data_IF_319161870705
#
_entry.id   IF_319161870705
#
_cell.length_a   1.000
_cell.length_b   1.000
_cell.length_c   1.000
_cell.angle_alpha   90.00
_cell.angle_beta   90.00
_cell.angle_gamma   90.00
#
_symmetry.space_group_name_H-M   'P 1'
#
loop_
_entity.id
_entity.type
_entity.pdbx_description
1 polymer ?
#
# COMPACT_ATOMS: atom_id res chain seq x y z
N UNK A 1 23.29 8.00 1.40
CA UNK A 1 22.09 9.01 0.36
C UNK A 1 21.28 9.20 1.60
N UNK A 2 20.61 9.91 2.37
CA UNK A 2 18.81 9.94 3.63
C UNK A 2 18.43 9.89 2.52
N UNK A 3 17.41 8.73 2.59
CA UNK A 3 15.79 8.77 2.59
C UNK A 3 15.33 10.09 3.53
N UNK A 4 14.24 10.71 2.77
CA UNK A 4 13.71 11.79 2.91
C UNK A 4 12.68 10.72 4.50
N UNK A 5 12.93 11.71 5.40
CA UNK A 5 12.20 10.77 6.47
C UNK A 5 13.21 10.38 7.56
N UNK A 6 14.75 10.48 8.04
CA UNK A 6 15.42 10.13 9.27
C UNK A 6 15.30 9.11 9.68
N UNK A 7 15.05 8.05 8.80
CA UNK A 7 14.71 6.45 9.55
C UNK A 7 13.64 6.15 9.80
N UNK A 8 12.95 7.05 9.62
CA UNK A 8 11.25 6.51 9.66
C UNK A 8 10.90 5.82 8.72
N UNK A 9 11.27 5.74 7.28
CA UNK A 9 11.01 4.79 6.22
C UNK A 9 11.78 4.00 5.95
N UNK A 10 11.69 3.01 5.96
CA UNK A 10 12.38 1.12 5.34
C UNK A 10 11.49 1.39 3.73
N UNK A 11 12.20 0.73 2.81
CA UNK A 11 12.42 0.42 1.16
C UNK A 11 12.59 -0.76 1.53
N UNK A 12 11.78 -1.41 1.49
CA UNK A 12 11.74 -3.22 1.49
C UNK A 12 11.65 -3.48 0.11
N UNK A 13 12.37 -4.81 0.22
CA UNK A 13 11.76 -6.19 -1.39
C UNK A 13 11.05 -6.80 -0.80
N UNK A 14 10.11 -7.03 -1.47
CA UNK A 14 9.23 -8.09 -0.88
C UNK A 14 8.29 -8.78 -2.15
N UNK A 15 9.26 -8.91 -3.08
CA UNK A 15 9.07 -10.35 -4.48
C UNK A 15 8.84 -11.62 -3.31
N UNK A 16 9.53 -11.88 -2.76
CA UNK A 16 9.08 -13.31 -1.85
C UNK A 16 7.65 -13.33 -1.14
N UNK A 17 7.64 -11.97 -0.89
CA UNK A 17 6.64 -12.37 0.19
C UNK A 17 4.76 -12.53 -0.58
N UNK A 18 4.20 -13.42 0.19
CA UNK A 18 3.13 -13.60 -0.46
C UNK A 18 1.55 -12.75 0.17
N UNK A 19 0.85 -12.27 -0.47
CA UNK A 19 -0.22 -11.59 -0.04
C UNK A 19 -1.28 -12.75 0.92
N UNK A 20 -1.76 -12.34 2.10
CA UNK A 20 -2.70 -12.96 2.74
C UNK A 20 -3.95 -13.11 1.24
N UNK A 21 -4.38 -14.62 1.30
CA UNK A 21 -5.56 -14.60 0.74
C UNK A 21 -6.89 -14.03 0.85
N UNK A 22 -7.20 -13.66 2.14
CA UNK A 22 -7.77 -12.64 2.82
C UNK A 22 -8.34 -11.68 2.12
N UNK A 23 -7.51 -10.75 1.62
CA UNK A 23 -7.40 -9.40 1.07
C UNK A 23 -7.39 -9.70 -0.75
N UNK A 24 -7.22 -10.84 -1.32
CA UNK A 24 -7.22 -10.76 -2.54
C UNK A 24 -8.41 -10.65 -3.41
N UNK A 25 -8.71 -10.20 -4.45
CA UNK A 25 -9.81 -10.48 -5.22
C UNK A 25 -9.87 -12.13 -5.62
N UNK A 26 -11.09 -12.45 -6.33
CA UNK A 26 -11.24 -13.96 -6.31
C UNK A 26 -12.08 -13.62 -7.57
N UNK A 27 -11.59 -15.18 -8.74
CA UNK A 27 -12.45 -15.23 -9.95
C UNK A 27 -13.14 -16.34 -9.96
N UNK A 28 -14.64 -16.67 -10.53
CA UNK A 28 -14.92 -18.13 -10.98
C UNK A 28 -13.95 -19.19 -11.46
N UNK A 29 -13.47 -20.16 -10.68
CA UNK A 29 -12.43 -21.13 -11.56
C UNK A 29 -13.02 -22.74 -10.89
N UNK A 30 -14.35 -23.03 -11.66
CA UNK A 30 -15.21 -23.95 -11.44
C UNK A 30 -13.91 -25.33 -11.75
N UNK A 31 -14.87 -26.71 -11.11
CA UNK A 31 -13.90 -27.65 -11.93
C UNK A 31 -15.14 -28.82 -11.67
N UNK A 32 -15.35 -29.91 -11.83
CA UNK A 32 -16.04 -30.90 -12.05
C UNK A 32 -16.49 -31.01 -10.89
N UNK A 33 -15.52 -31.28 -9.60
CA UNK A 33 -16.24 -31.65 -8.44
C UNK A 33 -16.49 -30.14 -7.47
N UNK A 34 -16.25 -28.86 -8.04
CA UNK A 34 -16.73 -28.10 -7.46
C UNK A 34 -16.91 -26.78 -8.10
N UNK A 35 -18.23 -26.57 -8.59
CA UNK A 35 -18.56 -25.74 -9.83
C UNK A 35 -18.80 -24.27 -9.20
N UNK A 36 -19.17 -24.26 -7.90
CA UNK A 36 -18.79 -22.95 -6.98
C UNK A 36 -17.53 -22.28 -7.09
N UNK A 37 -16.10 -23.17 -7.10
CA UNK A 37 -15.18 -22.84 -6.63
C UNK A 37 -14.14 -21.61 -7.25
N UNK A 38 -13.77 -20.79 -6.33
CA UNK A 38 -13.30 -19.75 -6.71
C UNK A 38 -11.68 -19.36 -6.10
N UNK A 39 -11.08 -18.99 -7.34
CA UNK A 39 -9.67 -19.18 -6.91
C UNK A 39 -9.00 -17.51 -6.71
N UNK A 40 -8.53 -17.21 -5.89
CA UNK A 40 -7.45 -16.08 -5.35
C UNK A 40 -6.59 -15.27 -6.97
N UNK A 41 -6.70 -14.19 -6.77
CA UNK A 41 -5.74 -13.62 -7.80
C UNK A 41 -4.84 -13.20 -7.50
N UNK A 42 -3.68 -13.97 -7.11
CA UNK A 42 -2.39 -13.42 -6.10
C UNK A 42 -1.43 -13.11 -7.40
N UNK A 43 -1.04 -11.78 -7.23
CA UNK A 43 0.11 -10.66 -7.58
C UNK A 43 0.81 -10.48 -6.52
N UNK A 44 2.28 -10.08 -6.32
CA UNK A 44 3.26 -9.36 -5.46
C UNK A 44 3.43 -7.72 -6.18
N UNK A 45 4.57 -7.49 -5.91
CA UNK A 45 4.82 -5.99 -6.15
C UNK A 45 6.09 -6.73 -5.80
N UNK A 46 7.35 -5.71 -6.13
CA UNK A 46 8.84 -5.42 -5.71
C UNK A 46 9.01 -5.23 -4.68
N UNK A 47 8.69 -4.28 -4.41
CA UNK A 47 9.91 -3.58 -3.35
C UNK A 47 8.14 -2.47 -2.59
N UNK A 48 8.38 -2.25 -1.18
CA UNK A 48 7.11 -1.16 -0.59
C UNK A 48 7.88 0.16 0.21
N UNK A 49 7.22 0.94 0.36
CA UNK A 49 7.78 1.80 1.62
C UNK A 49 7.00 1.05 2.91
N UNK A 50 8.01 1.51 4.20
CA UNK A 50 7.30 0.77 5.54
C UNK A 50 7.78 1.70 6.53
N UNK A 51 6.94 1.66 7.47
CA UNK A 51 7.05 2.55 8.54
C UNK A 51 8.17 1.95 9.12
N UNK A 52 9.34 2.46 9.42
CA UNK A 52 10.68 1.27 10.23
C UNK A 52 10.56 1.41 11.26
N UNK A 53 10.81 0.13 11.96
CA UNK A 53 11.08 -0.26 13.39
C UNK A 53 12.18 0.16 13.83
N UNK A 54 13.08 1.07 13.31
CA UNK A 54 14.08 1.86 13.39
C UNK A 54 14.20 2.78 14.32
N UNK A 55 12.73 3.51 13.68
CA UNK A 55 12.20 4.78 14.69
C UNK A 55 11.61 4.47 15.38
N UNK A 56 12.10 5.51 17.17
CA UNK A 56 11.97 5.13 18.19
C UNK A 56 10.19 5.24 18.52
N UNK A 57 9.49 6.47 17.78
CA UNK A 57 8.26 6.40 17.96
C UNK A 57 7.31 5.07 17.26
N UNK A 58 7.84 4.48 15.91
CA UNK A 58 7.25 3.67 15.24
C UNK A 58 7.36 2.24 15.99
N UNK A 59 8.59 2.06 16.71
CA UNK A 59 9.36 0.86 17.34
C UNK A 59 8.51 0.58 18.52
N UNK A 60 8.31 1.63 19.57
CA UNK A 60 7.51 1.83 20.54
C UNK A 60 5.84 1.73 20.06
N UNK A 61 5.47 1.91 18.99
CA UNK A 61 4.09 1.87 18.62
C UNK A 61 3.80 -0.08 18.38
N UNK A 62 4.66 -0.61 17.76
CA UNK A 62 4.73 -1.72 17.08
C UNK A 62 5.56 -2.61 18.50
N UNK A 63 5.33 -2.40 19.38
CA UNK A 63 5.33 -3.17 20.62
C UNK A 63 4.49 -3.03 21.43
N UNK A 64 3.83 -1.71 21.36
CA UNK A 64 2.39 -2.06 22.47
C UNK A 64 1.41 -2.59 21.36
N UNK A 65 1.68 -2.75 20.38
CA UNK A 65 0.65 -3.70 19.39
C UNK A 65 0.96 -4.83 19.66
N UNK A 66 2.29 -4.84 20.10
CA UNK A 66 2.56 -6.94 20.11
C UNK A 66 1.98 -7.37 21.28
N UNK A 67 1.89 -6.22 22.53
CA UNK A 67 1.78 -6.43 23.77
C UNK A 67 -0.11 -6.26 24.17
N UNK A 68 -0.86 -5.94 22.87
CA UNK A 68 -1.79 -6.00 22.41
C UNK A 68 -2.59 -7.06 22.17
N UNK A 69 -1.55 -7.88 21.77
CA UNK A 69 -1.56 -9.26 21.10
C UNK A 69 -2.66 -8.69 19.37
N UNK A 70 -2.28 -7.40 19.15
CA UNK A 70 -2.93 -6.90 17.57
C UNK A 70 -1.54 -6.91 16.73
N UNK A 71 -0.67 -8.03 16.06
CA UNK A 71 0.57 -7.98 15.86
C UNK A 71 0.03 -8.03 14.03
N UNK A 72 -1.08 -8.42 13.57
CA UNK A 72 -1.04 -8.33 12.09
C UNK A 72 -1.58 -6.87 11.64
N UNK A 73 -0.56 -6.56 11.11
CA UNK A 73 -0.91 -5.11 10.46
C UNK A 73 -0.78 -4.84 9.06
N UNK A 74 0.19 -5.70 8.65
CA UNK A 74 0.83 -5.69 7.17
C UNK A 74 -0.51 -6.70 6.04
N UNK A 75 -1.08 -6.48 5.32
CA UNK A 75 -1.62 -7.50 3.97
C UNK A 75 -1.24 -8.62 3.59
N UNK A 76 -0.17 -8.89 4.06
CA UNK A 76 1.20 -10.04 3.78
C UNK A 76 1.04 -11.32 4.87
N UNK A 77 1.72 -12.41 4.16
CA UNK A 77 2.01 -13.40 5.49
C UNK A 77 2.78 -13.78 6.12
N UNK A 78 4.27 -13.20 5.73
CA UNK A 78 5.55 -13.26 6.35
C UNK A 78 5.56 -12.58 7.48
N UNK A 79 6.68 -13.25 8.38
CA UNK A 79 6.86 -13.08 9.81
C UNK A 79 7.48 -11.51 9.82
N UNK A 80 8.22 -10.86 8.82
CA UNK A 80 8.25 -9.27 9.61
C UNK A 80 6.96 -9.04 8.83
N UNK A 81 7.22 -8.67 7.64
CA UNK A 81 6.12 -7.48 6.99
C UNK A 81 4.70 -7.88 7.16
N UNK A 82 3.80 -9.34 7.79
CA UNK A 82 2.63 -8.88 8.72
C UNK A 82 2.48 -8.23 9.72
N UNK A 83 3.74 -7.91 10.47
CA UNK A 83 3.55 -7.05 11.51
C UNK A 83 4.04 -5.68 11.56
N UNK A 84 4.54 -4.95 10.52
CA UNK A 84 4.54 -3.53 9.86
C UNK A 84 3.34 -3.25 9.17
N UNK A 85 3.83 -1.82 9.31
CA UNK A 85 2.38 -1.09 8.67
C UNK A 85 3.17 -0.48 7.26
N UNK A 86 2.76 -0.99 6.40
CA UNK A 86 3.37 -1.09 4.86
C UNK A 86 2.36 0.36 4.32
N UNK A 87 3.15 0.81 3.22
CA UNK A 87 2.70 1.92 2.52
C UNK A 87 3.65 2.47 0.88
N UNK A 88 2.63 2.38 0.43
CA UNK A 88 2.64 2.64 -1.46
C UNK A 88 3.62 1.41 -1.78
N UNK A 89 3.36 0.62 -2.66
CA UNK A 89 4.12 -0.27 -3.59
C UNK A 89 4.34 0.20 -4.56
N UNK A 90 5.69 -0.69 -5.46
CA UNK A 90 6.69 -0.54 -6.35
C UNK A 90 7.15 -1.75 -7.50
N UNK A 91 5.82 -1.92 -8.51
CA UNK A 91 6.36 -2.85 -8.99
C UNK A 91 7.23 -2.13 -10.29
N UNK A 92 8.25 -3.21 -10.55
CA UNK A 92 9.91 -3.17 -11.23
C UNK A 92 9.94 -3.77 -12.31
N UNK A 93 10.06 -3.58 -13.95
CA UNK A 93 10.12 -4.49 -14.86
C UNK A 93 10.81 -3.38 -15.58
N UNK A 94 11.38 -4.50 -16.78
CA UNK A 94 12.72 -3.39 -17.14
C UNK A 94 11.98 -3.40 -18.46
N UNK A 95 13.05 -2.86 -19.70
CA UNK A 95 12.59 -1.50 -20.37
C UNK A 95 11.76 -2.30 -21.66
N UNK A 96 11.98 -3.94 -21.58
CA UNK A 96 11.20 -4.30 -22.37
C UNK A 96 9.80 -5.41 -21.98
N UNK A 97 9.79 -4.76 -20.39
CA UNK A 97 8.28 -5.33 -20.11
C UNK A 97 7.83 -4.79 -20.06
N UNK A 98 6.19 -5.96 -19.87
CA UNK A 98 5.00 -5.77 -20.24
C UNK A 98 4.01 -4.56 -18.88
N UNK A 99 3.92 -2.92 -18.97
CA UNK A 99 2.87 -2.22 -18.44
C UNK A 99 2.04 -2.71 -17.78
N UNK A 100 1.21 -2.98 -18.90
CA UNK A 100 -0.35 -4.30 -18.27
C UNK A 100 -0.12 -4.81 -17.13
N UNK A 101 0.80 -5.87 -17.30
CA UNK A 101 1.28 -7.01 -16.30
C UNK A 101 1.80 -5.89 -14.59
N UNK A 102 2.46 -4.89 -15.15
CA UNK A 102 3.32 -4.24 -13.96
C UNK A 102 2.22 -3.40 -13.43
N UNK A 103 1.23 -2.75 -14.08
CA UNK A 103 -0.23 -2.39 -13.54
C UNK A 103 -1.22 -3.28 -12.79
N UNK A 104 -1.43 -4.22 -13.08
CA UNK A 104 -1.92 -5.73 -12.29
C UNK A 104 -1.70 -6.15 -11.28
N UNK A 105 -0.08 -6.27 -11.28
CA UNK A 105 0.11 -6.47 -9.95
C UNK A 105 0.36 -5.61 -9.11
N UNK A 106 0.38 -4.36 -9.70
CA UNK A 106 0.51 -2.80 -8.49
C UNK A 106 -0.85 -3.04 -7.95
N UNK A 107 -1.58 -2.99 -8.76
CA UNK A 107 -3.30 -2.80 -8.72
C UNK A 107 -3.80 -4.10 -7.78
N UNK A 108 -3.04 -5.22 -7.69
CA UNK A 108 -4.06 -6.34 -6.82
C UNK A 108 -2.86 -6.50 -5.41
N UNK A 109 -2.03 -5.27 -4.93
CA UNK A 109 -1.09 -5.07 -4.37
C UNK A 109 -1.71 -3.91 -3.44
N UNK A 110 -2.16 -3.11 -4.19
CA UNK A 110 -2.54 -1.91 -3.29
C UNK A 110 -4.40 -2.01 -2.98
N UNK A 111 -4.65 -2.42 -3.27
CA UNK A 111 -5.96 -3.04 -3.00
C UNK A 111 -5.90 -4.30 -1.83
N UNK A 112 -4.98 -4.97 -1.67
CA UNK A 112 -4.99 -6.02 -0.81
C UNK A 112 -4.83 -5.25 0.48
N UNK A 113 -3.47 -3.70 0.52
CA UNK A 113 -3.04 -3.13 1.39
C UNK A 113 -4.41 -2.33 1.92
N UNK A 114 -4.93 -1.76 0.83
CA UNK A 114 -6.24 -1.19 2.06
C UNK A 114 -7.53 -1.76 2.57
N UNK A 115 -7.50 -2.88 2.18
CA UNK A 115 -8.65 -3.95 2.19
C UNK A 115 -8.33 -4.05 3.74
N UNK A 116 -6.75 -4.20 4.11
CA UNK A 116 -6.30 -4.59 5.40
C UNK A 116 -6.37 -3.19 6.13
N UNK A 117 -5.97 -2.44 5.26
CA UNK A 117 -6.33 -1.00 6.59
C UNK A 117 -7.82 -0.87 6.93
N UNK A 118 -8.65 -0.76 5.66
CA UNK A 118 -10.09 -1.00 6.26
C UNK A 118 -10.19 -2.07 7.74
N UNK A 119 -9.61 -3.11 7.21
CA UNK A 119 -9.81 -4.40 8.61
C UNK A 119 -9.32 -3.27 9.59
N UNK A 120 -8.26 -3.30 9.52
CA UNK A 120 -7.80 -2.35 10.99
C UNK A 120 -8.46 -0.77 11.39
N UNK A 121 -8.88 -0.30 10.74
CA UNK A 121 -9.89 0.59 11.23
C UNK A 121 -11.16 0.60 11.85
N UNK A 122 -11.89 -0.84 11.17
CA UNK A 122 -13.09 -1.40 12.07
C UNK A 122 -12.37 -1.52 13.38
N UNK A 123 -11.80 -2.89 13.85
CA UNK A 123 -11.32 -3.33 14.44
C UNK A 123 -11.15 -2.29 15.49
N UNK A 124 -10.55 -1.20 15.11
CA UNK A 124 -10.37 -0.16 16.27
C UNK A 124 -11.43 0.74 16.72
N UNK A 125 -12.41 0.53 16.05
CA UNK A 125 -13.71 1.30 16.22
C UNK A 125 -13.22 2.51 15.52
N UNK A 126 -12.60 3.09 14.62
CA UNK A 126 -11.95 4.57 14.12
C UNK A 126 -12.81 4.61 12.84
N UNK A 127 -13.75 5.32 12.90
CA UNK A 127 -14.13 6.21 11.63
C UNK A 127 -13.38 7.17 10.67
N UNK A 128 -13.24 6.57 9.59
CA UNK A 128 -12.09 8.19 8.35
C UNK A 128 -13.59 8.00 7.28
N UNK A 129 -13.28 9.50 6.67
CA UNK A 129 -13.44 9.43 5.40
C UNK A 129 -12.96 8.64 4.15
N UNK A 130 -13.30 8.21 3.15
CA UNK A 130 -12.59 7.33 2.31
C UNK A 130 -11.21 8.37 1.64
N UNK A 131 -11.54 9.45 1.79
CA UNK A 131 -10.26 10.74 1.24
C UNK A 131 -9.08 11.31 2.13
N UNK A 132 -9.15 10.13 3.39
CA UNK A 132 -8.21 9.88 4.46
C UNK A 132 -7.27 8.99 3.91
N UNK A 133 -8.18 8.03 3.21
CA UNK A 133 -7.26 6.88 3.43
C UNK A 133 -6.86 6.11 1.55
N UNK A 134 -6.55 7.28 1.20
CA UNK A 134 -5.95 7.85 -0.52
C UNK A 134 -4.17 7.05 -0.30
N UNK A 135 -3.92 5.70 -0.82
CA UNK A 135 -2.66 5.68 -0.92
C UNK A 135 -2.01 5.48 -2.12
N UNK A 136 -1.03 6.23 -2.31
CA UNK A 136 -0.33 6.63 -4.11
C UNK A 136 0.48 4.71 -3.83
N UNK A 137 0.69 4.51 -5.06
CA UNK A 137 1.73 3.50 -5.42
C UNK A 137 1.70 3.79 -6.90
N UNK A 138 3.31 2.84 -7.18
CA UNK A 138 4.24 3.10 -8.71
C UNK A 138 4.20 1.74 -9.48
N UNK A 139 4.43 1.88 -10.47
CA UNK A 139 4.90 1.04 -11.72
C UNK A 139 6.23 1.74 -11.89
N UNK A 140 7.14 1.31 -12.78
CA UNK A 140 8.76 1.21 -12.93
C UNK A 140 8.53 0.62 -14.32
N UNK A 141 8.50 1.12 -15.27
CA UNK A 141 9.26 0.07 -16.49
C UNK A 141 10.45 0.48 -17.25
N UNK A 142 11.26 0.40 -17.17
CA UNK A 142 12.78 0.62 -18.04
C UNK A 142 12.94 1.71 -17.19
N UNK A 143 12.54 3.04 -18.02
CA UNK A 143 12.89 4.76 -17.30
C UNK A 143 11.32 5.31 -17.15
N UNK A 144 10.64 4.60 -17.72
CA UNK A 144 8.99 5.47 -16.93
C UNK A 144 8.58 4.89 -15.82
N UNK A 145 7.91 6.25 -15.29
CA UNK A 145 7.41 5.65 -13.87
C UNK A 145 5.78 6.42 -13.84
N UNK A 146 4.99 5.61 -13.79
CA UNK A 146 3.75 5.35 -13.56
C UNK A 146 2.98 5.48 -12.06
N UNK A 147 1.85 6.36 -11.43
CA UNK A 147 1.67 6.85 -10.31
C UNK A 147 0.16 6.40 -10.42
N UNK A 148 0.09 5.32 -9.54
CA UNK A 148 -1.50 5.28 -9.30
C UNK A 148 -2.00 5.63 -7.80
N UNK A 149 -3.50 5.74 -7.66
CA UNK A 149 -3.80 5.89 -6.39
C UNK A 149 -5.08 4.96 -5.98
N UNK A 150 -5.08 4.53 -5.24
CA UNK A 150 -5.83 3.23 -4.00
C UNK A 150 -6.82 4.23 -3.28
N UNK A 151 -8.31 4.37 -3.04
CA UNK A 151 -8.89 4.85 -1.98
C UNK A 151 -10.26 3.86 -1.84
N UNK A 152 -10.72 3.42 -0.43
CA UNK A 152 -11.97 2.82 -0.37
C UNK A 152 -13.38 3.62 -1.13
N UNK A 153 -14.37 2.66 -1.45
CA UNK A 153 -15.05 3.53 -2.01
C UNK A 153 -16.45 2.56 -1.96
N UNK A 154 -18.08 3.18 -1.45
CA UNK A 154 -18.79 2.56 -0.62
C UNK A 154 -20.19 2.54 -2.18
N UNK A 155 -20.07 2.51 -3.21
CA UNK A 155 -21.08 2.40 -4.52
C UNK A 155 -20.08 1.29 -5.12
N UNK A 156 -19.34 0.74 -5.29
CA UNK A 156 -19.21 -0.28 -6.55
C UNK A 156 -19.78 -1.16 -7.16
N UNK A 157 -19.89 -1.50 -8.52
CA UNK A 157 -21.00 -2.42 -9.41
C UNK A 157 -21.53 -3.73 -8.35
N UNK A 158 -22.77 -3.91 -8.04
CA UNK A 158 -23.26 -4.30 -7.12
C UNK A 158 -23.53 -4.00 -5.52
N UNK A 159 -23.58 -2.87 -4.91
CA UNK A 159 -23.70 -2.27 -3.92
C UNK A 159 -22.92 -2.66 -2.83
N UNK A 160 -21.73 -2.92 -3.40
CA UNK A 160 -20.79 -3.60 -2.33
C UNK A 160 -19.08 -2.38 -2.29
N UNK A 161 -19.04 -2.52 -0.77
CA UNK A 161 -18.19 -1.24 -0.52
C UNK A 161 -16.72 -2.21 -0.93
N UNK A 162 -15.43 -2.07 -1.30
CA UNK A 162 -14.29 -2.54 -1.85
C UNK A 162 -13.57 -1.08 -2.03
N UNK A 163 -12.29 -1.73 -3.10
CA UNK A 163 -10.65 -0.43 -3.04
C UNK A 163 -10.78 -0.06 -4.88
N UNK A 164 -10.85 1.20 -5.47
CA UNK A 164 -10.86 1.71 -6.09
C UNK A 164 -9.67 1.58 -6.52
N UNK A 165 -8.86 1.77 -7.46
CA UNK A 165 -7.90 1.73 -8.16
C UNK A 165 -7.86 2.96 -9.39
N UNK A 166 -6.93 3.60 -8.90
CA UNK A 166 -7.03 4.83 -10.41
C UNK A 166 -5.60 5.07 -10.84
N UNK A 167 -5.30 5.24 -12.19
CA UNK A 167 -4.37 5.60 -12.91
C UNK A 167 -4.00 4.62 -14.20
N UNK A 168 -3.13 4.44 -14.74
CA UNK A 168 -1.88 5.97 -14.79
C UNK A 168 -2.22 6.91 -14.94
N UNK A 169 -1.91 8.35 -13.82
CA UNK A 169 -2.31 9.64 -13.91
C UNK A 169 -1.73 10.27 -14.64
N UNK A 170 -1.86 10.04 -15.89
CA UNK A 170 -0.58 10.83 -16.91
C UNK A 170 -0.92 12.40 -17.14
N UNK A 171 -2.40 12.55 -16.84
CA UNK A 171 -2.30 14.29 -17.34
C UNK A 171 -2.34 14.84 -16.01
N UNK A 172 -2.59 14.56 -14.60
CA UNK A 172 -1.61 15.58 -13.79
C UNK A 172 -0.11 15.03 -13.52
N UNK A 173 0.25 13.97 -13.81
CA UNK A 173 1.69 13.64 -13.52
C UNK A 173 2.29 13.86 -14.79
N UNK A 174 2.73 14.90 -16.09
CA UNK A 174 3.70 14.79 -16.89
C UNK A 174 4.84 13.84 -16.98
N UNK A 175 5.18 13.37 -18.08
CA UNK A 175 5.97 12.25 -17.95
C UNK A 175 7.09 12.19 -17.28
N UNK A 176 6.88 11.04 -16.00
CA UNK A 176 8.05 11.11 -14.95
C UNK A 176 8.78 10.24 -15.55
N UNK A 177 10.57 10.28 -15.72
CA UNK A 177 10.97 9.45 -16.58
C UNK A 177 12.57 9.86 -16.07
N UNK A 178 13.24 8.93 -16.11
CA UNK A 178 15.13 9.01 -15.69
C UNK A 178 15.56 9.10 -16.83
N UNK A 179 15.01 9.27 -18.37
CA UNK A 179 15.63 9.39 -19.66
C UNK A 179 16.16 10.82 -19.55
N UNK A 180 15.77 11.50 -19.21
CA UNK A 180 15.95 13.47 -18.81
C UNK A 180 16.31 13.68 -17.48
N UNK A 181 17.20 14.95 -17.19
CA UNK A 181 17.83 15.63 -16.18
C UNK A 181 16.08 16.51 -15.65
N UNK A 182 15.18 16.89 -16.83
CA UNK A 182 13.97 17.71 -16.25
C UNK A 182 12.99 16.11 -15.43
N UNK A 183 13.10 15.22 -16.16
CA UNK A 183 12.30 13.89 -15.26
C UNK A 183 13.02 13.39 -14.54
N UNK A 184 14.26 13.78 -14.49
CA UNK A 184 14.78 13.20 -12.85
C UNK A 184 14.46 13.93 -11.59
N UNK A 185 14.29 15.72 -11.80
CA UNK A 185 14.26 16.32 -10.88
C UNK A 185 12.60 16.04 -10.62
N UNK A 186 11.83 15.76 -10.97
CA UNK A 186 10.33 15.65 -11.23
C UNK A 186 10.29 14.23 -10.28
N UNK A 187 10.57 13.32 -10.64
CA UNK A 187 10.93 12.36 -9.88
C UNK A 187 11.32 12.71 -8.42
N UNK A 188 12.60 13.12 -8.20
CA UNK A 188 13.20 13.18 -6.88
C UNK A 188 11.75 14.58 -5.96
N UNK A 189 11.17 15.40 -6.86
CA UNK A 189 10.07 16.28 -6.39
C UNK A 189 8.70 15.15 -5.64
N UNK A 190 8.19 14.02 -6.83
CA UNK A 190 7.46 13.50 -6.71
C UNK A 190 7.84 12.51 -5.62
N UNK A 191 8.59 11.68 -5.31
CA UNK A 191 9.16 10.73 -4.75
C UNK A 191 8.78 11.52 -3.16
N UNK A 192 10.20 12.70 -2.93
CA UNK A 192 9.80 13.63 -1.71
C UNK A 192 8.10 13.93 -1.25
N UNK A 193 7.27 14.21 -2.22
CA UNK A 193 5.99 14.45 -1.77
C UNK A 193 5.57 13.15 -1.47
N UNK A 194 5.46 11.94 -1.95
CA UNK A 194 5.02 10.69 -1.19
C UNK A 194 5.43 10.56 -0.12
N UNK A 195 6.68 10.68 0.53
CA UNK A 195 7.48 10.57 1.82
C UNK A 195 6.79 11.93 2.43
N UNK A 196 6.30 12.83 1.86
CA UNK A 196 6.01 13.75 3.13
C UNK A 196 4.33 13.39 3.35
N UNK A 197 3.62 13.14 2.55
CA UNK A 197 2.43 12.83 2.24
C UNK A 197 2.16 11.56 3.31
N UNK A 198 3.28 10.59 2.80
CA UNK A 198 2.99 9.11 4.24
C UNK A 198 3.51 8.99 5.70
N UNK A 199 3.97 10.44 5.69
CA UNK A 199 4.50 10.25 7.33
C UNK A 199 3.80 11.53 7.86
N UNK A 200 3.22 12.31 7.41
CA UNK A 200 2.89 13.80 7.88
C UNK A 200 2.18 13.77 8.89
N UNK A 201 2.32 14.27 10.39
CA UNK A 201 1.14 13.91 11.70
C UNK A 201 0.49 14.95 11.12
N UNK A 202 0.15 15.83 10.38
CA UNK A 202 -1.07 16.63 10.47
C UNK A 202 -2.84 15.62 10.10
N UNK A 203 -3.62 16.12 9.92
CA UNK A 203 -4.99 15.64 9.88
C UNK A 203 -5.11 15.54 8.63
N UNK A 204 -4.70 16.09 7.59
CA UNK A 204 -4.19 15.80 6.14
C UNK A 204 -3.51 14.89 5.64
N UNK A 205 -2.25 14.16 6.36
CA UNK A 205 -1.34 13.59 5.90
C UNK A 205 -1.84 12.41 6.30
N UNK A 206 -1.67 11.20 5.35
CA UNK A 206 -1.83 9.49 5.14
C UNK A 206 -1.74 9.16 7.07
N UNK A 207 -0.32 9.53 7.68
CA UNK A 207 0.08 8.62 8.97
C UNK A 207 -0.52 10.00 10.11
N UNK A 208 -0.96 11.02 10.09
CA UNK A 208 -1.36 11.87 11.43
C UNK A 208 -3.11 11.64 10.87
N UNK A 209 -3.69 11.88 10.01
CA UNK A 209 -5.02 11.68 9.61
C UNK A 209 -5.68 10.09 9.48
N UNK A 210 -5.31 9.12 9.21
CA UNK A 210 -5.64 8.11 8.95
C UNK A 210 -4.66 7.33 9.95
N UNK A 211 -3.33 6.23 9.60
CA UNK A 211 -3.18 5.03 9.96
C UNK A 211 -2.36 5.16 11.33
N UNK A 212 -2.46 6.17 12.04
CA UNK A 212 -1.70 6.43 13.45
C UNK A 212 -2.69 6.47 14.44
N UNK A 213 -3.46 7.18 14.17
CA UNK A 213 -4.79 6.79 15.22
C UNK A 213 -4.76 5.30 15.52
N UNK A 214 -5.42 4.80 14.07
CA UNK A 214 -5.89 3.05 13.67
C UNK A 214 -5.55 2.38 15.20
N UNK A 215 -3.82 2.67 14.53
CA UNK A 215 -2.63 1.95 14.85
C UNK A 215 -2.22 1.94 17.01
N UNK A 216 -2.70 3.51 17.38
CA UNK A 216 -2.66 3.60 18.45
C UNK A 216 -3.57 3.46 19.09
N UNK A 217 -4.74 3.06 18.68
CA UNK A 217 -6.46 2.70 19.23
C UNK A 217 -6.20 1.20 19.79
N UNK A 218 -5.73 0.25 18.63
CA UNK A 218 -5.67 -1.05 18.21
C UNK A 218 -4.40 -1.38 19.55
N UNK A 219 -3.64 -0.51 19.82
CA UNK A 219 -2.28 -0.59 20.86
C UNK A 219 -3.00 -0.63 21.96
N UNK A 220 -4.27 0.28 22.52
CA UNK A 220 -4.53 0.97 23.45
C UNK A 220 -6.04 0.14 24.24
N UNK A 221 -6.29 -1.04 23.36
CA UNK A 221 -7.48 -2.30 23.33
C UNK A 221 -6.90 -3.17 24.18
N UNK A 222 -7.25 -3.08 25.61
CA UNK A 222 -6.81 -4.39 26.60
C UNK A 222 -7.89 -5.36 26.79
#
# INVERSE_FOLDING_TARGET
MELYGNGRWWFQNVQSQSINPLYLSTIPAPTLTDPTRRKPIDRKTDYVLSYSHRDPGTSTLYKRLDDANNRRIGHTVDAFTKRTALFSGFEIKPASGNHTEAELQMSIWIAASLRKKQELARSAQVSFEPAEMVEPALTIVGHEHSVYYAYPRDDLVSGKSGVHVLGPDVDRFERLSTDSIRGIFRLIKMYGNILKYGMDESRDGYWGGFLKPILCQLADIS
#
